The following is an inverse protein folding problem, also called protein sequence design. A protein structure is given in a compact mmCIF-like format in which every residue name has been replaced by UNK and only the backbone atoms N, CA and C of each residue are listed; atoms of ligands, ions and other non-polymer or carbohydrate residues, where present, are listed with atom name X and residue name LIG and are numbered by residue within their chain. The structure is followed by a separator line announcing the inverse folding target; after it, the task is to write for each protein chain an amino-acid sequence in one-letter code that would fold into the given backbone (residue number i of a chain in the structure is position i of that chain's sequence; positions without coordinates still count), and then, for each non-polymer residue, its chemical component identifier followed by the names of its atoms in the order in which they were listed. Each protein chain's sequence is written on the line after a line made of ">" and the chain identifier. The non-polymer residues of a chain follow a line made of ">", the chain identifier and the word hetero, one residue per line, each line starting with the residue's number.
data_IF_708760817737
#
_entry.id   IF_708760817737
#
_cell.length_a   1.000
_cell.length_b   1.000
_cell.length_c   1.000
_cell.angle_alpha   90.00
_cell.angle_beta   90.00
_cell.angle_gamma   90.00
#
_symmetry.space_group_name_H-M   'P 1'
#
loop_
_entity.id
_entity.type
_entity.pdbx_description
1 polymer ?
#
# COMPACT_ATOMS: atom_id res chain seq x y z
N UNK A 1 8.87 25.17 -22.06
CA UNK A 1 9.76 24.43 -20.85
C UNK A 1 9.36 22.91 -20.52
N UNK A 2 10.09 21.61 -20.48
CA UNK A 2 9.53 20.38 -20.30
C UNK A 2 10.15 20.58 -18.34
N UNK A 3 8.94 20.08 -18.12
CA UNK A 3 9.18 20.11 -16.43
C UNK A 3 10.40 18.41 -16.08
N UNK A 4 11.06 18.78 -15.34
CA UNK A 4 11.98 17.63 -15.01
C UNK A 4 11.31 16.24 -14.54
N UNK A 5 11.58 14.91 -14.38
CA UNK A 5 11.27 13.71 -14.16
C UNK A 5 11.25 13.79 -13.02
N UNK A 6 10.57 13.82 -12.14
CA UNK A 6 9.84 13.07 -10.73
C UNK A 6 10.90 11.99 -10.12
N UNK A 7 11.59 12.04 -9.31
CA UNK A 7 12.42 11.23 -8.24
C UNK A 7 12.50 9.97 -7.55
N UNK A 8 11.53 9.20 -8.54
CA UNK A 8 10.63 7.58 -8.12
C UNK A 8 11.48 6.87 -8.29
N UNK A 9 12.66 6.65 -8.62
CA UNK A 9 13.42 5.74 -9.91
C UNK A 9 14.38 4.77 -8.94
N UNK A 10 14.45 5.19 -7.63
CA UNK A 10 15.69 4.60 -6.34
C UNK A 10 14.77 3.56 -5.73
N UNK A 11 13.89 2.90 -6.43
CA UNK A 11 13.57 1.37 -5.37
C UNK A 11 14.40 0.41 -5.94
N UNK A 12 15.39 -0.30 -5.24
CA UNK A 12 16.82 -0.98 -5.01
C UNK A 12 16.05 -2.51 -5.46
N UNK A 13 15.62 -2.69 -6.68
CA UNK A 13 15.51 -3.98 -7.40
C UNK A 13 17.05 -5.32 -6.91
N UNK A 14 16.62 -6.07 -5.98
CA UNK A 14 17.86 -7.51 -5.97
C UNK A 14 16.90 -8.88 -6.69
N UNK A 15 17.51 -8.84 -7.82
CA UNK A 15 17.10 -10.62 -7.97
C UNK A 15 18.23 -11.47 -7.73
N UNK A 16 17.40 -12.21 -7.09
CA UNK A 16 18.04 -13.77 -6.67
C UNK A 16 17.68 -14.96 -7.96
N UNK A 17 18.54 -15.45 -8.91
CA UNK A 17 18.70 -15.98 -9.88
C UNK A 17 18.63 -17.37 -8.69
N UNK A 18 17.95 -18.52 -8.51
CA UNK A 18 18.16 -19.82 -7.77
C UNK A 18 18.01 -20.71 -8.72
N UNK A 19 19.24 -21.37 -9.11
CA UNK A 19 19.30 -22.63 -9.57
C UNK A 19 18.48 -23.86 -8.20
N UNK A 20 18.27 -24.56 -9.12
CA UNK A 20 16.94 -25.57 -8.00
C UNK A 20 17.49 -26.68 -7.92
N UNK A 21 18.10 -27.26 -6.97
CA UNK A 21 18.29 -28.15 -6.49
C UNK A 21 17.06 -28.74 -5.45
N UNK A 22 16.37 -30.44 -6.25
CA UNK A 22 15.36 -31.02 -5.13
C UNK A 22 16.32 -31.11 -3.89
N UNK A 23 15.04 -30.69 -2.46
CA UNK A 23 15.60 -31.05 -1.05
C UNK A 23 14.07 -31.38 -0.82
N UNK A 24 14.25 -33.12 -0.13
CA UNK A 24 13.11 -33.18 0.83
C UNK A 24 12.38 -32.85 1.44
N UNK A 25 11.14 -33.29 1.38
CA UNK A 25 10.16 -32.90 3.03
C UNK A 25 10.93 -33.15 4.22
N UNK A 26 10.64 -32.02 5.05
CA UNK A 26 10.52 -31.64 6.51
C UNK A 26 9.34 -30.83 6.60
N UNK A 27 8.47 -31.23 6.85
CA UNK A 27 7.34 -30.54 7.83
C UNK A 27 8.07 -29.71 9.05
N UNK A 28 8.15 -28.06 8.04
CA UNK A 28 8.99 -27.61 9.70
C UNK A 28 7.26 -26.85 10.41
N UNK A 29 8.02 -27.15 11.80
CA UNK A 29 6.79 -26.63 12.57
C UNK A 29 7.02 -25.22 12.89
N UNK A 30 7.45 -24.32 11.64
CA UNK A 30 7.33 -22.74 11.66
C UNK A 30 6.37 -22.24 11.08
N UNK A 31 5.20 -22.89 10.62
CA UNK A 31 4.15 -22.36 9.82
C UNK A 31 3.37 -20.91 11.02
N UNK A 32 3.29 -21.12 11.91
CA UNK A 32 2.47 -19.94 12.68
C UNK A 32 3.07 -18.73 13.26
N UNK A 33 4.10 -19.24 12.80
CA UNK A 33 5.34 -17.40 13.73
C UNK A 33 5.30 -16.55 12.43
N UNK A 34 5.25 -17.02 11.30
CA UNK A 34 5.13 -15.96 10.09
C UNK A 34 4.10 -15.15 10.09
N UNK A 35 2.85 -15.63 10.43
CA UNK A 35 1.69 -14.70 10.49
C UNK A 35 1.25 -13.80 11.31
N UNK A 36 2.57 -13.10 12.79
CA UNK A 36 2.72 -12.37 13.47
C UNK A 36 2.83 -11.19 13.33
N UNK A 37 3.28 -10.63 11.84
CA UNK A 37 3.78 -9.02 11.38
C UNK A 37 2.51 -8.30 10.44
N UNK A 38 1.29 -8.19 11.17
CA UNK A 38 0.70 -7.98 10.66
C UNK A 38 0.44 -6.50 11.85
N UNK A 39 0.30 -5.40 11.50
CA UNK A 39 0.36 -4.29 12.12
C UNK A 39 -1.01 -3.83 11.61
N UNK A 40 -2.14 -3.64 12.66
CA UNK A 40 -3.58 -3.08 12.09
C UNK A 40 -3.34 -2.10 13.16
N UNK A 41 -3.53 -0.67 12.42
CA UNK A 41 -4.18 0.31 13.04
C UNK A 41 -5.31 0.92 12.80
N UNK A 42 -6.70 0.63 13.25
CA UNK A 42 -8.43 0.80 13.02
C UNK A 42 -8.74 1.31 13.78
N UNK A 43 -9.87 2.79 13.21
CA UNK A 43 -10.54 3.12 14.21
C UNK A 43 -11.70 3.39 13.62
N UNK A 44 -12.54 4.42 13.83
CA UNK A 44 -14.01 4.44 12.96
C UNK A 44 -13.68 5.45 11.86
N UNK A 45 -12.34 6.30 11.68
CA UNK A 45 -12.15 7.04 10.84
C UNK A 45 -10.69 6.93 9.87
N UNK A 46 -10.25 5.91 10.28
CA UNK A 46 -8.64 5.48 10.09
C UNK A 46 -8.23 4.18 9.98
N UNK A 47 -8.12 3.51 8.83
CA UNK A 47 -7.36 2.11 8.96
C UNK A 47 -6.01 1.85 7.87
N UNK A 48 -5.10 2.11 8.65
CA UNK A 48 -3.93 1.79 8.13
C UNK A 48 -3.13 0.53 8.55
N UNK A 49 -2.58 -0.88 7.84
CA UNK A 49 -2.20 -1.97 7.59
C UNK A 49 -1.08 -2.31 6.62
N UNK A 50 -0.11 -2.70 7.55
CA UNK A 50 0.85 -3.97 6.76
C UNK A 50 0.43 -5.22 6.77
N UNK A 51 0.34 -5.60 5.89
CA UNK A 51 -0.11 -6.81 5.49
C UNK A 51 0.74 -8.20 4.55
N UNK A 52 1.09 -9.31 5.13
CA UNK A 52 1.62 -10.40 4.13
C UNK A 52 0.77 -11.14 3.11
N UNK A 53 -0.66 -10.97 3.61
CA UNK A 53 -1.64 -11.60 3.00
C UNK A 53 -2.38 -10.33 1.63
N UNK A 54 -3.08 -11.11 0.92
CA UNK A 54 -4.04 -10.17 -0.32
C UNK A 54 -4.44 -9.05 0.44
N UNK A 55 -5.14 -8.08 0.18
CA UNK A 55 -5.32 -6.58 0.68
C UNK A 55 -7.25 -6.83 0.26
N UNK A 56 -7.67 -6.34 1.34
CA UNK A 56 -9.27 -7.19 1.56
C UNK A 56 -9.75 -5.48 0.83
N UNK A 57 -9.58 -5.17 -0.27
CA UNK A 57 -9.85 -4.23 -1.08
C UNK A 57 -11.76 -3.65 -0.96
N UNK A 58 -12.30 -4.48 -1.09
CA UNK A 58 -13.50 -4.42 -1.00
C UNK A 58 -14.61 -4.71 0.51
N UNK A 59 -13.33 -4.83 1.57
CA UNK A 59 -13.86 -4.47 3.33
C UNK A 59 -13.85 -2.86 3.00
N UNK A 60 -12.76 -2.79 2.75
CA UNK A 60 -11.83 -1.16 2.88
C UNK A 60 -12.56 -0.21 2.35
N UNK A 61 -13.15 -0.51 1.01
CA UNK A 61 -14.54 0.14 0.05
C UNK A 61 -15.42 0.15 0.87
N UNK A 62 -16.06 -1.10 1.39
CA UNK A 62 -17.40 -0.71 1.98
C UNK A 62 -17.21 0.42 4.03
N UNK A 63 -16.18 -0.14 4.20
CA UNK A 63 -15.65 0.43 5.78
C UNK A 63 -15.32 1.99 5.34
N UNK A 64 -14.83 2.90 4.23
CA UNK A 64 -15.22 3.83 3.71
C UNK A 64 -15.94 4.49 3.38
N UNK A 65 -17.48 3.86 3.31
CA UNK A 65 -18.68 4.58 3.43
C UNK A 65 -19.00 4.95 4.40
N UNK A 66 -19.67 6.75 4.07
CA UNK A 66 -20.42 7.17 5.62
C UNK A 66 -21.56 8.29 4.90
N UNK A 67 -22.34 8.28 6.06
CA UNK A 67 -23.53 8.94 5.82
C UNK A 67 -23.41 10.67 4.64
N UNK A 68 -22.61 11.19 6.07
CA UNK A 68 -22.17 12.22 5.53
C UNK A 68 -21.39 12.59 4.59
N UNK A 69 -21.06 11.42 3.51
CA UNK A 69 -20.00 11.74 2.11
C UNK A 69 -21.08 11.36 1.24
N UNK A 70 -20.86 11.73 0.19
CA UNK A 70 -21.24 11.63 -1.46
C UNK A 70 -20.19 11.26 -2.55
N UNK A 71 -19.05 10.64 -1.32
CA UNK A 71 -17.51 10.28 -2.67
C UNK A 71 -17.13 9.60 -1.67
N UNK A 72 -16.42 8.48 -2.34
CA UNK A 72 -15.43 7.22 -2.10
C UNK A 72 -15.25 7.19 -2.99
N UNK A 73 -13.45 7.26 -2.67
CA UNK A 73 -12.43 7.13 -4.02
C UNK A 73 -11.39 6.34 -3.17
N UNK A 74 -11.30 4.98 -4.31
CA UNK A 74 -10.51 3.88 -3.80
C UNK A 74 -9.79 3.70 -5.17
N UNK A 75 -8.27 3.91 -4.72
CA UNK A 75 -7.44 3.39 -4.98
C UNK A 75 -6.30 2.22 -4.84
N UNK A 76 -6.03 1.48 -5.90
CA UNK A 76 -5.24 0.02 -6.34
C UNK A 76 -4.02 0.33 -6.73
N UNK A 77 -2.67 0.22 -6.11
CA UNK A 77 -1.69 -0.01 -6.73
C UNK A 77 -1.31 -1.34 -7.09
N UNK A 78 -1.29 -1.84 -8.19
CA UNK A 78 -0.95 -3.41 -8.53
C UNK A 78 0.36 -3.24 -8.89
N UNK A 79 1.12 -4.99 -8.70
CA UNK A 79 2.23 -5.29 -9.27
C UNK A 79 1.71 -5.41 -11.26
N UNK A 80 2.72 -4.70 -11.90
CA UNK A 80 2.58 -4.75 -13.47
C UNK A 80 4.11 -5.26 -14.16
N UNK A 81 3.66 -5.59 -15.44
CA UNK A 81 4.54 -6.57 -16.15
C UNK A 81 5.82 -6.20 -16.35
N UNK A 82 6.02 -4.66 -16.04
CA UNK A 82 7.35 -3.72 -16.20
C UNK A 82 7.69 -2.81 -15.46
N UNK A 83 8.64 -2.13 -15.47
CA UNK A 83 9.12 -1.03 -14.29
C UNK A 83 10.34 -0.44 -15.17
N UNK A 84 9.95 0.80 -16.24
CA UNK A 84 10.75 1.97 -17.31
C UNK A 84 11.44 1.17 -18.03
N UNK A 85 12.40 0.32 -18.33
CA UNK A 85 13.15 -0.17 -19.26
C UNK A 85 13.08 -1.84 -19.69
N UNK A 86 12.73 -2.43 -17.91
CA UNK A 86 12.53 -3.72 -17.64
C UNK A 86 11.16 -4.39 -17.92
N UNK A 87 11.14 -5.15 -18.96
CA UNK A 87 10.04 -6.43 -19.33
C UNK A 87 10.21 -7.62 -18.21
N UNK A 88 9.07 -8.31 -18.12
CA UNK A 88 8.63 -9.89 -17.56
C UNK A 88 8.91 -9.82 -16.31
N UNK A 89 8.17 -9.14 -15.36
CA UNK A 89 8.30 -8.47 -14.18
C UNK A 89 6.96 -9.60 -13.89
N UNK A 90 7.24 -11.08 -13.15
CA UNK A 90 6.12 -11.73 -12.31
C UNK A 90 5.90 -11.55 -11.00
N UNK A 91 6.53 -10.86 -10.37
CA UNK A 91 6.50 -10.79 -8.51
C UNK A 91 7.44 -9.55 -8.36
N UNK A 92 7.01 -8.55 -7.08
CA UNK A 92 7.69 -7.83 -6.47
C UNK A 92 7.58 -8.53 -5.13
N UNK A 93 9.02 -8.34 -4.47
CA UNK A 93 9.35 -8.37 -2.88
C UNK A 93 9.43 -6.98 -2.41
N UNK A 94 8.06 -6.80 -1.25
CA UNK A 94 8.52 -5.75 -0.62
C UNK A 94 8.70 -6.00 0.82
N UNK A 95 9.83 -5.06 1.50
CA UNK A 95 10.43 -5.37 2.53
C UNK A 95 9.92 -4.22 3.42
N UNK A 96 9.39 -4.41 4.48
CA UNK A 96 9.08 -3.13 5.26
C UNK A 96 9.65 -3.36 6.69
N UNK A 97 10.19 -1.73 6.86
CA UNK A 97 10.74 -1.76 8.11
C UNK A 97 9.53 -1.07 9.14
N UNK A 98 8.80 -2.01 9.72
CA UNK A 98 7.50 -1.59 10.60
C UNK A 98 7.29 -0.52 11.56
N UNK A 99 8.44 -0.57 12.00
CA UNK A 99 8.79 0.24 12.84
C UNK A 99 8.67 1.86 12.74
N UNK A 100 8.54 2.32 11.11
CA UNK A 100 8.93 3.61 10.93
C UNK A 100 7.53 3.25 9.70
N UNK A 101 7.39 2.50 9.24
CA UNK A 101 6.15 2.14 8.27
C UNK A 101 4.90 2.99 9.06
N UNK A 102 4.62 2.06 10.21
CA UNK A 102 3.46 2.73 10.42
C UNK A 102 3.04 4.14 10.73
N UNK A 103 4.00 4.79 11.94
CA UNK A 103 4.00 6.30 12.40
C UNK A 103 4.16 7.35 10.95
N UNK A 104 4.99 6.70 9.92
CA UNK A 104 4.61 7.59 8.74
C UNK A 104 3.15 7.52 8.32
N UNK A 105 2.84 6.49 8.08
CA UNK A 105 1.27 6.46 7.38
C UNK A 105 0.22 7.27 8.29
N UNK A 106 0.17 7.03 9.35
CA UNK A 106 -0.34 8.15 10.70
C UNK A 106 0.15 9.82 9.68
N UNK A 107 1.53 10.13 10.17
CA UNK A 107 1.62 11.06 9.63
C UNK A 107 1.09 11.85 8.57
N UNK A 108 0.94 11.08 7.63
CA UNK A 108 0.46 11.72 5.93
C UNK A 108 -0.96 11.68 5.83
N UNK A 109 -1.60 10.61 6.61
CA UNK A 109 -3.06 10.83 7.42
C UNK A 109 -3.21 11.95 8.14
N UNK A 110 -2.68 12.63 9.08
CA UNK A 110 -2.45 13.62 9.60
C UNK A 110 -2.13 14.79 8.33
N UNK A 111 -1.71 15.11 7.84
CA UNK A 111 -0.79 15.90 6.52
C UNK A 111 -2.13 15.98 5.69
N UNK A 112 -2.99 15.53 5.12
CA UNK A 112 -4.05 14.81 4.44
C UNK A 112 -4.99 15.61 5.12
N UNK A 113 -5.60 15.88 6.63
CA UNK A 113 -6.28 16.22 7.11
C UNK A 113 -6.41 17.44 7.20
N UNK A 114 -5.25 17.85 7.48
CA UNK A 114 -4.87 19.23 7.62
C UNK A 114 -5.44 19.70 6.28
N UNK A 115 -5.05 19.44 5.09
CA UNK A 115 -5.14 20.04 4.12
C UNK A 115 -6.22 19.82 3.49
N UNK A 116 -7.12 18.76 3.94
CA UNK A 116 -9.00 18.89 3.39
C UNK A 116 -9.25 18.03 4.30
N UNK A 117 -9.97 19.12 5.11
CA UNK A 117 -10.36 18.83 6.42
C UNK A 117 -12.08 18.14 6.11
N UNK A 118 -12.48 18.25 4.94
CA UNK A 118 -13.55 17.75 4.76
C UNK A 118 -13.73 16.43 4.22
N UNK A 119 -12.49 15.68 4.28
CA UNK A 119 -12.39 14.04 4.08
C UNK A 119 -12.48 13.56 5.83
N UNK A 120 -13.45 12.50 5.31
CA UNK A 120 -13.95 11.68 6.73
C UNK A 120 -13.12 10.27 7.34
N UNK A 121 -13.16 9.05 6.42
CA UNK A 121 -12.91 7.83 6.27
C UNK A 121 -11.21 7.85 5.42
N UNK A 122 -10.24 7.36 5.97
CA UNK A 122 -8.92 7.46 5.24
C UNK A 122 -8.47 6.01 5.74
N UNK A 123 -8.05 5.37 4.42
CA UNK A 123 -7.11 4.10 4.64
C UNK A 123 -6.14 3.83 3.45
N UNK A 124 -4.98 3.37 4.37
CA UNK A 124 -3.80 3.10 3.82
C UNK A 124 -3.20 1.74 3.76
N UNK A 125 -3.30 0.85 3.21
CA UNK A 125 -2.59 -0.52 3.41
C UNK A 125 -1.64 -0.94 2.44
N UNK A 126 -0.86 -1.61 2.83
CA UNK A 126 0.10 -2.26 1.78
C UNK A 126 0.62 -3.31 2.41
N UNK A 127 1.08 -4.49 0.87
CA UNK A 127 1.79 -5.27 1.17
C UNK A 127 2.81 -5.27 1.35
N UNK A 128 3.23 -6.19 2.26
CA UNK A 128 4.77 -7.09 2.77
C UNK A 128 5.02 -7.90 2.07
N UNK A 129 6.38 -8.38 1.91
CA UNK A 129 6.73 -9.75 1.00
C UNK A 129 6.29 -10.04 -0.30
N UNK A 130 6.25 -10.62 -0.88
CA UNK A 130 5.78 -11.79 -2.21
C UNK A 130 4.42 -10.78 -2.38
N UNK A 131 4.49 -10.37 -3.36
CA UNK A 131 3.10 -9.82 -4.71
C UNK A 131 3.20 -10.26 -5.82
N UNK A 132 2.51 -10.85 -6.71
CA UNK A 132 2.54 -11.59 -7.96
C UNK A 132 2.25 -10.50 -8.80
N UNK A 133 2.20 -10.84 -10.37
CA UNK A 133 2.05 -9.81 -11.58
C UNK A 133 0.14 -9.79 -11.43
N UNK A 134 -0.16 -8.52 -10.81
CA UNK A 134 -1.61 -7.87 -11.18
C UNK A 134 -2.36 -8.16 -9.65
N UNK A 135 -1.37 -8.51 -8.53
CA UNK A 135 -2.12 -7.99 -7.51
C UNK A 135 -1.77 -6.82 -7.06
N UNK A 136 -2.46 -6.82 -5.76
CA UNK A 136 -2.83 -5.04 -5.13
C UNK A 136 -1.45 -5.13 -4.32
N UNK A 137 -0.34 -4.65 -4.63
CA UNK A 137 0.45 -3.94 -3.41
C UNK A 137 0.19 -3.20 -2.61
N UNK A 138 -0.93 -2.13 -2.70
CA UNK A 138 -1.24 -1.23 -1.80
C UNK A 138 -2.56 -0.79 -2.57
N UNK A 139 -3.72 -0.52 -1.02
CA UNK A 139 -4.44 0.33 -1.76
C UNK A 139 -5.18 1.53 -0.60
N UNK A 140 -5.46 2.60 -0.97
CA UNK A 140 -5.46 4.36 -0.16
C UNK A 140 -7.45 3.86 -0.41
N UNK A 141 -7.60 4.19 0.53
CA UNK A 141 -9.06 5.11 0.17
C UNK A 141 -10.06 6.11 0.79
N UNK A 142 -10.23 6.94 0.58
CA UNK A 142 -10.62 8.22 0.98
C UNK A 142 -11.96 8.45 0.74
N UNK A 143 -13.11 8.80 1.80
CA UNK A 143 -14.39 9.72 1.90
C UNK A 143 -13.93 10.61 2.21
N UNK A 144 -15.34 11.75 1.25
CA UNK A 144 -15.83 13.27 1.56
C UNK A 144 -16.65 13.32 0.89
N UNK A 145 -17.29 14.26 1.36
CA UNK A 145 -18.66 15.08 1.33
C UNK A 145 -18.64 15.07 -0.28
N UNK A 146 -17.65 15.81 -0.90
CA UNK A 146 -17.17 16.32 -2.43
C UNK A 146 -16.14 15.40 -2.87
N UNK A 147 -16.99 14.91 -4.87
CA UNK A 147 -15.20 14.37 -4.90
C UNK A 147 -13.90 14.83 -5.38
N UNK A 148 -14.15 16.14 -5.16
CA UNK A 148 -12.93 17.14 -5.45
C UNK A 148 -11.91 16.71 -4.42
N UNK A 149 -12.40 17.04 -3.00
CA UNK A 149 -11.24 16.60 -1.85
C UNK A 149 -11.03 14.88 -1.60
N UNK A 150 -11.60 14.37 -2.13
CA UNK A 150 -12.01 12.59 -2.09
C UNK A 150 -10.80 12.24 -3.07
N UNK A 151 -10.81 12.90 -4.36
CA UNK A 151 -9.90 12.74 -5.60
C UNK A 151 -8.25 13.06 -5.24
N UNK A 152 -8.00 14.61 -4.76
CA UNK A 152 -7.63 15.19 -4.40
C UNK A 152 -6.42 14.94 -3.20
N UNK A 153 -6.93 14.65 -2.18
CA UNK A 153 -6.41 13.69 -0.90
C UNK A 153 -6.35 12.20 -1.45
N UNK A 154 -6.61 11.18 -1.78
CA UNK A 154 -6.31 10.25 -2.50
C UNK A 154 -4.87 10.26 -3.21
N UNK A 155 -4.82 11.19 -4.33
CA UNK A 155 -3.58 11.45 -5.25
C UNK A 155 -2.51 11.55 -4.09
N UNK A 156 -2.80 12.43 -3.00
CA UNK A 156 -1.56 13.12 -2.31
C UNK A 156 -0.92 11.90 -1.24
N UNK A 157 -1.95 11.18 -0.75
CA UNK A 157 -1.74 9.70 -0.09
C UNK A 157 -0.83 9.18 -0.66
N UNK A 158 -1.36 8.59 -1.77
CA UNK A 158 -0.42 8.22 -2.73
C UNK A 158 0.84 7.93 -3.25
N UNK A 159 0.84 9.64 -3.62
CA UNK A 159 2.41 10.22 -4.00
C UNK A 159 3.44 10.27 -2.74
N UNK A 160 2.51 10.93 -1.82
CA UNK A 160 3.27 11.03 -0.57
C UNK A 160 4.06 9.31 0.01
N UNK A 161 2.85 8.38 0.10
CA UNK A 161 3.74 7.53 0.62
C UNK A 161 4.42 6.70 -0.17
N UNK A 162 4.53 6.69 -1.42
CA UNK A 162 5.64 6.50 -2.26
C UNK A 162 6.70 6.99 -2.28
N UNK A 163 6.82 8.18 -1.99
CA UNK A 163 7.81 9.41 -1.57
C UNK A 163 8.72 9.06 -0.17
N UNK A 164 8.04 8.51 0.49
CA UNK A 164 8.28 8.73 2.09
C UNK A 164 8.05 7.76 2.70
N UNK A 165 7.35 6.56 2.15
CA UNK A 165 7.61 5.29 2.77
C UNK A 165 8.62 4.14 2.80
N UNK A 166 9.28 3.73 3.83
CA UNK A 166 10.08 2.70 3.08
C UNK A 166 10.09 1.44 2.93
N UNK A 167 9.73 1.26 1.49
CA UNK A 167 9.20 -0.02 1.67
C UNK A 167 9.84 -0.87 0.43
#
# INVERSE_FOLDING_TARGET
>A
RRAAPQAWEATRWRRRTRSVSPIEDSESVLGPLIDSLIRVIRSDDTWLELSGAPLPVEDVRRWAIRPDCGAVVVFCGTTRDHAGDRVGVTELHYEAYEAHVVPRLEALVAEARIAWPAIRAVAALHRTGKVALGEEAVVVAVSSAHRSEAFAAAAHLIDRLKATVPL
#
